data_IF_652341887185
#
_entry.id   IF_652341887185
#
_cell.length_a   1.000
_cell.length_b   1.000
_cell.length_c   1.000
_cell.angle_alpha   90.00
_cell.angle_beta   90.00
_cell.angle_gamma   90.00
#
_symmetry.space_group_name_H-M   'P 1'
#
loop_
_entity.id
_entity.type
_entity.pdbx_description
1 polymer ?
#
# COMPACT_ATOMS: atom_id res chain seq x y z
N UNK A 1 -5.86 38.05 36.21
CA UNK A 1 -6.82 38.51 34.67
C UNK A 1 -5.93 38.33 33.65
N UNK A 2 -4.88 39.58 33.29
CA UNK A 2 -4.20 39.31 31.45
C UNK A 2 -3.31 38.15 31.82
N UNK A 3 -2.50 37.65 33.09
CA UNK A 3 -1.67 36.62 33.07
C UNK A 3 -2.44 35.39 32.62
N UNK A 4 -3.93 34.67 33.00
CA UNK A 4 -4.46 33.75 32.95
C UNK A 4 -4.43 33.59 31.22
N UNK A 5 -5.50 35.11 30.55
CA UNK A 5 -5.33 35.18 29.23
C UNK A 5 -4.07 34.73 28.53
N UNK A 6 -3.11 35.41 28.33
CA UNK A 6 -2.18 34.72 28.25
C UNK A 6 -1.90 33.20 27.58
N UNK A 7 -1.72 32.86 28.98
CA UNK A 7 -1.22 31.13 29.13
C UNK A 7 -2.53 30.31 28.55
N UNK A 8 -3.99 31.02 28.31
CA UNK A 8 -4.77 30.75 27.60
C UNK A 8 -4.87 30.78 26.04
N UNK A 9 -4.52 31.53 25.48
CA UNK A 9 -4.14 32.03 24.19
C UNK A 9 -3.27 31.23 23.62
N UNK A 10 -2.10 30.88 24.98
CA UNK A 10 -1.11 30.35 24.11
C UNK A 10 -0.91 28.64 24.33
N UNK A 11 -1.81 28.30 25.05
CA UNK A 11 -2.62 26.68 25.19
C UNK A 11 -3.41 26.32 23.70
N UNK A 12 -3.82 27.58 23.07
CA UNK A 12 -4.78 27.52 22.63
C UNK A 12 -4.41 27.32 20.74
N UNK A 13 -3.04 28.35 20.92
CA UNK A 13 -2.12 28.09 19.68
C UNK A 13 -1.42 26.45 19.89
N UNK A 14 -1.02 26.36 20.85
CA UNK A 14 -0.20 24.60 20.56
C UNK A 14 -1.23 23.82 20.64
N UNK A 15 -2.66 24.41 20.82
CA UNK A 15 -3.84 22.53 20.37
C UNK A 15 -4.01 22.63 18.69
N UNK A 16 -4.27 24.42 18.61
CA UNK A 16 -4.25 24.42 16.49
C UNK A 16 -2.94 23.45 15.96
N UNK A 17 -1.82 23.75 16.97
CA UNK A 17 -0.69 23.00 16.16
C UNK A 17 -0.32 21.87 15.78
N UNK A 18 -1.11 20.96 17.42
CA UNK A 18 -0.65 19.72 17.52
C UNK A 18 -1.80 19.10 16.50
N UNK A 19 -3.18 20.06 16.37
CA UNK A 19 -4.03 19.50 15.76
C UNK A 19 -3.90 19.97 14.14
N UNK A 20 -3.67 20.64 13.38
CA UNK A 20 -2.64 20.77 12.70
C UNK A 20 -1.84 19.37 12.05
N UNK A 21 -0.84 19.65 12.77
CA UNK A 21 0.09 18.60 12.67
C UNK A 21 -0.14 17.00 12.83
N UNK A 22 -1.53 16.80 13.35
CA UNK A 22 -1.86 15.17 13.50
C UNK A 22 -3.12 15.02 11.99
N UNK A 23 -3.35 16.34 11.71
CA UNK A 23 -3.91 16.24 10.24
C UNK A 23 -3.25 15.86 9.29
N UNK A 24 -2.08 16.78 8.65
CA UNK A 24 -0.96 16.74 8.37
C UNK A 24 -0.09 15.74 8.00
N UNK A 25 0.21 15.03 9.00
CA UNK A 25 0.69 13.49 9.05
C UNK A 25 0.31 12.65 9.80
N UNK A 26 -0.85 12.01 8.84
CA UNK A 26 -1.66 10.64 9.71
C UNK A 26 -0.22 9.29 9.33
N UNK A 27 -0.47 9.11 10.69
CA UNK A 27 0.68 7.88 11.31
C UNK A 27 1.03 7.07 10.23
N UNK A 28 2.29 6.53 10.13
CA UNK A 28 2.88 5.81 8.92
C UNK A 28 1.99 4.94 8.79
N UNK A 29 1.55 3.85 9.87
CA UNK A 29 0.95 2.93 9.72
C UNK A 29 -0.69 3.05 8.69
N UNK A 30 -1.49 4.46 8.58
CA UNK A 30 -2.61 4.55 8.04
C UNK A 30 -2.43 4.73 6.93
N UNK A 31 -1.05 5.14 6.47
CA UNK A 31 -0.54 5.20 5.13
C UNK A 31 -0.35 3.86 4.62
N UNK A 32 0.71 3.27 4.92
CA UNK A 32 0.67 2.26 4.55
C UNK A 32 -0.84 1.14 4.20
N UNK A 33 -1.55 1.00 5.27
CA UNK A 33 -2.77 0.45 4.76
C UNK A 33 -3.90 1.31 3.96
N UNK A 34 -3.74 2.39 3.38
CA UNK A 34 -4.36 2.71 2.78
C UNK A 34 -3.20 2.62 1.37
N UNK A 35 -2.45 2.79 1.30
CA UNK A 35 -1.40 2.21 0.24
C UNK A 35 -1.83 0.75 -0.42
N UNK A 36 -1.52 -0.06 0.52
CA UNK A 36 -1.81 -1.67 0.44
C UNK A 36 -3.88 -2.08 -0.20
N UNK A 37 -4.99 -0.96 0.37
CA UNK A 37 -5.59 -1.16 -0.23
C UNK A 37 -6.09 -0.32 -1.41
N UNK A 38 -5.44 0.54 -1.84
CA UNK A 38 -4.99 1.11 -3.78
C UNK A 38 -4.56 -0.28 -3.92
N UNK A 39 -3.00 -0.81 -3.84
CA UNK A 39 -2.34 -1.68 -4.25
C UNK A 39 -3.43 -2.89 -4.89
N UNK A 40 -4.48 -2.95 -3.61
CA UNK A 40 -5.56 -4.24 -3.97
C UNK A 40 -6.82 -4.14 -4.58
N UNK A 41 -7.37 -2.64 -4.87
CA UNK A 41 -8.00 -1.81 -5.77
C UNK A 41 -7.29 -2.19 -7.27
N UNK A 42 -5.92 -1.81 -7.64
CA UNK A 42 -5.19 -1.56 -8.20
C UNK A 42 -5.42 -3.56 -9.01
N UNK A 43 -5.34 -4.70 -8.48
CA UNK A 43 -4.78 -5.52 -8.04
C UNK A 43 -5.86 -6.55 -8.93
N UNK A 44 -7.12 -5.93 -8.79
CA UNK A 44 -8.62 -6.54 -8.80
C UNK A 44 -8.79 -6.05 -10.81
N UNK A 45 -9.44 -6.82 -11.39
CA UNK A 45 -9.55 -7.42 -12.80
C UNK A 45 -10.91 -7.21 -12.86
N UNK A 46 -11.76 -6.24 -13.58
CA UNK A 46 -13.36 -6.24 -14.34
C UNK A 46 -13.54 -7.03 -14.62
N UNK A 47 -14.79 -7.84 -14.86
CA UNK A 47 -15.16 -8.55 -16.17
C UNK A 47 -15.57 -7.61 -17.07
N UNK A 48 -14.98 -8.37 -18.32
CA UNK A 48 -15.32 -7.81 -19.74
C UNK A 48 -14.37 -6.35 -19.47
N UNK A 49 -13.37 -6.04 -19.21
CA UNK A 49 -12.30 -4.78 -19.05
C UNK A 49 -11.55 -5.12 -20.29
N UNK A 50 -11.41 -3.89 -21.14
CA UNK A 50 -10.64 -3.41 -22.50
C UNK A 50 -9.23 -4.56 -22.01
N UNK A 51 -8.54 -5.20 -23.05
CA UNK A 51 -7.22 -5.28 -23.34
C UNK A 51 -6.33 -4.10 -22.78
N UNK A 52 -6.87 -3.37 -23.44
CA UNK A 52 -5.70 -2.04 -23.20
C UNK A 52 -5.83 -1.36 -21.66
N UNK A 53 -7.10 -1.67 -20.90
CA UNK A 53 -7.18 -1.08 -19.45
C UNK A 53 -6.66 -2.34 -18.71
N UNK A 54 -6.89 -3.38 -19.30
CA UNK A 54 -5.51 -4.81 -18.12
C UNK A 54 -4.38 -4.75 -18.02
N UNK A 55 -3.84 -3.70 -19.47
CA UNK A 55 -1.92 -3.62 -19.60
C UNK A 55 -1.86 -2.22 -18.49
N UNK A 56 -2.77 -1.33 -18.66
CA UNK A 56 -2.56 -0.05 -17.58
C UNK A 56 -2.93 -0.18 -16.33
N UNK A 57 -3.60 -1.24 -15.86
CA UNK A 57 -3.65 -1.70 -14.73
C UNK A 57 -2.67 -2.41 -14.40
N UNK A 58 -2.06 -2.93 -14.99
CA UNK A 58 -0.65 -4.03 -15.16
C UNK A 58 0.53 -2.72 -14.46
N UNK A 59 0.92 -1.80 -14.96
CA UNK A 59 1.66 -0.93 -15.19
C UNK A 59 1.23 0.13 -13.90
N UNK A 60 0.19 0.39 -13.71
CA UNK A 60 -0.05 1.03 -12.46
C UNK A 60 -0.28 0.02 -11.09
N UNK A 61 -0.27 -1.13 -11.32
CA UNK A 61 -0.32 -1.93 -10.18
C UNK A 61 1.66 -1.94 -9.87
N UNK A 62 2.42 -2.47 -10.81
CA UNK A 62 3.73 -2.46 -10.84
C UNK A 62 4.39 -1.25 -10.39
N UNK A 63 3.89 0.06 -10.38
CA UNK A 63 4.14 1.78 -9.99
C UNK A 63 3.91 1.60 -9.06
N UNK A 64 3.51 0.53 -8.61
CA UNK A 64 3.62 0.72 -6.08
C UNK A 64 4.69 0.22 -6.02
N UNK A 65 5.47 -0.34 -6.44
CA UNK A 65 6.69 -1.42 -6.32
C UNK A 65 7.98 0.00 -6.42
N UNK A 66 9.31 -0.39 -5.89
CA UNK A 66 10.20 0.43 -6.12
C UNK A 66 11.08 -0.62 -7.01
N UNK A 67 11.94 0.26 -7.87
CA UNK A 67 12.53 -0.16 -9.21
C UNK A 67 13.23 -1.86 -8.92
N UNK A 68 13.85 -2.15 -8.16
CA UNK A 68 14.51 -3.35 -7.64
C UNK A 68 13.82 -4.32 -5.68
N UNK A 69 12.21 -4.28 -6.88
CA UNK A 69 11.54 -5.17 -5.33
C UNK A 69 11.73 -6.49 -5.85
N UNK A 70 11.79 -7.25 -4.65
CA UNK A 70 11.95 -9.17 -4.83
C UNK A 70 10.36 -8.99 -4.54
N UNK A 71 9.91 -10.40 -5.20
CA UNK A 71 8.76 -11.11 -5.25
C UNK A 71 9.23 -12.43 -4.72
N UNK A 72 8.80 -12.79 -3.81
CA UNK A 72 9.36 -14.69 -3.69
C UNK A 72 7.92 -15.25 -3.19
N UNK A 73 7.53 -16.01 -3.86
CA UNK A 73 6.29 -16.81 -4.15
C UNK A 73 6.15 -18.38 -3.70
N UNK A 74 6.27 -18.74 -2.49
CA UNK A 74 6.42 -19.98 -1.97
C UNK A 74 5.02 -20.53 -2.02
N UNK A 75 5.17 -22.07 -2.65
CA UNK A 75 3.72 -22.27 -2.71
C UNK A 75 4.39 -23.88 -2.31
N UNK A 76 3.17 -24.80 -1.73
CA UNK A 76 3.57 -25.51 -1.12
C UNK A 76 3.71 -27.10 -2.45
N UNK A 77 4.78 -27.54 -2.11
CA UNK A 77 4.83 -29.00 -3.18
C UNK A 77 5.73 -28.28 -4.38
N UNK A 78 5.88 -26.84 -4.66
CA UNK A 78 6.57 -26.04 -5.70
C UNK A 78 8.03 -25.38 -5.53
N UNK A 79 8.86 -25.03 -6.22
CA UNK A 79 10.36 -24.76 -5.65
C UNK A 79 9.81 -23.13 -5.98
N UNK A 80 11.06 -22.71 -4.62
CA UNK A 80 9.95 -21.10 -4.69
C UNK A 80 10.29 -19.96 -5.68
N UNK A 81 9.75 -19.31 -6.08
CA UNK A 81 10.11 -18.64 -7.12
C UNK A 81 10.57 -17.21 -7.07
N UNK A 82 11.51 -16.86 -7.41
CA UNK A 82 11.95 -15.39 -7.05
C UNK A 82 11.63 -14.21 -8.34
N UNK A 83 11.31 -13.65 -8.16
CA UNK A 83 10.84 -12.59 -9.42
C UNK A 83 11.62 -11.37 -8.96
N UNK A 84 12.74 -10.71 -9.36
CA UNK A 84 13.93 -9.78 -8.84
C UNK A 84 13.73 -8.61 -10.13
N UNK A 85 13.18 -7.23 -9.39
CA UNK A 85 13.08 -5.80 -10.32
C UNK A 85 11.74 -6.17 -10.76
N UNK A 86 11.47 -4.97 -11.33
CA UNK A 86 10.11 -4.28 -11.55
C UNK A 86 9.84 -4.51 -13.46
N UNK A 87 10.86 -4.81 -13.79
CA UNK A 87 10.76 -5.03 -15.51
C UNK A 87 9.94 -6.69 -15.17
N UNK A 88 10.82 -7.52 -14.62
CA UNK A 88 10.49 -8.92 -14.71
C UNK A 88 8.70 -9.08 -13.73
N UNK A 89 8.64 -8.32 -12.91
CA UNK A 89 7.62 -8.25 -12.29
C UNK A 89 6.35 -7.70 -13.33
N UNK A 90 6.66 -6.63 -13.89
CA UNK A 90 6.09 -6.01 -14.83
C UNK A 90 5.11 -7.23 -15.69
N UNK A 91 6.53 -8.29 -16.47
CA UNK A 91 5.83 -9.40 -17.52
C UNK A 91 5.14 -10.36 -16.95
N UNK A 92 5.31 -10.57 -15.48
CA UNK A 92 4.76 -11.57 -14.45
C UNK A 92 3.07 -10.91 -14.47
N UNK A 93 3.08 -9.85 -14.09
CA UNK A 93 1.41 -9.29 -13.87
C UNK A 93 0.83 -9.23 -15.43
N UNK A 94 1.66 -9.37 -16.30
CA UNK A 94 0.72 -8.57 -17.31
C UNK A 94 0.44 -10.24 -18.10
N UNK A 95 1.01 -11.30 -17.53
CA UNK A 95 1.34 -12.91 -18.03
C UNK A 95 0.17 -12.95 -17.17
N UNK A 96 -0.39 -12.61 -16.10
CA UNK A 96 -1.04 -13.60 -14.91
C UNK A 96 -2.71 -12.12 -15.55
N UNK A 97 -2.52 -11.27 -15.36
CA UNK A 97 -3.73 -10.67 -16.07
C UNK A 97 -4.49 -11.06 -17.44
N UNK A 98 -3.37 -11.29 -18.14
CA UNK A 98 -3.66 -11.35 -19.68
C UNK A 98 -4.78 -13.11 -19.50
N UNK A 99 -4.36 -13.78 -18.73
CA UNK A 99 -5.38 -15.23 -18.60
C UNK A 99 -6.67 -15.33 -17.61
N UNK A 100 -6.70 -13.99 -16.79
CA UNK A 100 -7.60 -13.82 -16.41
C UNK A 100 -8.95 -13.34 -16.94
N UNK A 101 -9.98 -13.85 -16.57
CA UNK A 101 -11.32 -12.80 -16.62
C UNK A 101 -11.54 -12.07 -15.98
N UNK A 102 -11.79 -11.87 -14.68
CA UNK A 102 -12.22 -11.28 -13.68
C UNK A 102 -11.19 -11.51 -12.42
N UNK A 103 -10.71 -10.77 -11.44
CA UNK A 103 -10.44 -10.87 -10.24
C UNK A 103 -10.75 -10.04 -9.11
N UNK A 104 -10.97 -10.42 -8.03
CA UNK A 104 -11.40 -9.66 -6.90
C UNK A 104 -10.49 -9.92 -5.49
N UNK A 105 -9.50 -8.98 -5.69
CA UNK A 105 -8.62 -9.09 -4.56
C UNK A 105 -9.48 -8.24 -3.27
N UNK A 106 -9.43 -9.35 -2.04
CA UNK A 106 -9.51 -8.42 -0.86
C UNK A 106 -8.49 -8.81 0.31
N UNK A 107 -7.79 -7.87 0.94
CA UNK A 107 -6.92 -8.00 2.05
C UNK A 107 -7.55 -8.03 3.30
N UNK A 108 -6.99 -8.86 4.51
CA UNK A 108 -7.63 -9.14 5.71
C UNK A 108 -6.52 -8.79 6.62
N UNK A 109 -7.33 -8.38 7.91
CA UNK A 109 -6.36 -8.79 8.92
C UNK A 109 -4.55 -8.33 8.66
N UNK A 110 -4.52 -6.76 8.28
CA UNK A 110 -3.75 -6.65 7.76
C UNK A 110 -2.78 -6.09 9.33
N UNK A 111 -1.42 -6.40 10.00
CA UNK A 111 -1.18 -6.05 10.57
C UNK A 111 0.45 -5.52 10.50
N UNK A 112 0.82 -3.77 10.74
CA UNK A 112 1.67 -3.22 9.92
C UNK A 112 2.56 -3.03 11.47
N UNK A 113 3.62 -3.83 11.04
CA UNK A 113 4.97 -3.12 12.38
C UNK A 113 5.78 -2.14 11.85
N UNK A 114 5.90 -1.16 12.52
CA UNK A 114 6.80 -0.27 12.03
C UNK A 114 8.55 -0.57 13.12
N UNK A 115 9.46 -0.46 12.29
CA UNK A 115 10.59 -0.75 12.61
C UNK A 115 11.35 0.81 13.53
N UNK A 116 11.73 0.46 15.06
CA UNK A 116 12.25 1.70 15.53
C UNK A 116 12.99 3.02 15.11
N UNK A 117 13.70 2.27 13.54
CA UNK A 117 14.08 3.69 12.51
C UNK A 117 13.08 4.07 12.36
N UNK A 118 11.73 3.76 12.33
CA UNK A 118 10.68 4.15 11.31
C UNK A 118 11.01 5.01 9.54
N UNK A 119 12.14 3.85 9.27
CA UNK A 119 12.21 4.29 7.87
C UNK A 119 11.99 2.73 7.00
N UNK A 120 11.99 1.84 7.58
CA UNK A 120 11.36 0.12 7.53
C UNK A 120 9.31 -0.27 8.43
N UNK A 121 9.27 -0.79 7.29
CA UNK A 121 7.74 -1.39 8.27
C UNK A 121 7.82 -3.09 7.37
N UNK A 122 7.23 -3.46 8.23
CA UNK A 122 7.13 -4.95 7.97
C UNK A 122 5.11 -5.35 7.74
N UNK A 123 4.49 -5.34 6.50
CA UNK A 123 3.22 -5.67 6.98
C UNK A 123 2.83 -7.20 6.85
N UNK A 124 2.27 -7.88 7.34
CA UNK A 124 1.20 -9.19 7.18
C UNK A 124 0.45 -9.09 7.45
N UNK A 125 -0.36 -9.86 5.93
CA UNK A 125 -2.41 -9.72 5.67
C UNK A 125 -2.15 -11.27 5.16
N UNK A 126 -3.26 -11.01 4.96
CA UNK A 126 -4.23 -12.30 4.53
C UNK A 126 -4.89 -12.10 3.13
N UNK A 127 -4.41 -12.41 1.62
CA UNK A 127 -5.49 -12.49 0.62
C UNK A 127 -5.95 -12.78 -0.13
N UNK A 128 -7.19 -12.50 -0.20
CA UNK A 128 -8.53 -13.71 -1.00
C UNK A 128 -8.75 -13.00 -2.71
N UNK A 129 -8.67 -14.08 -3.12
CA UNK A 129 -9.13 -13.35 -4.71
C UNK A 129 -10.40 -14.13 -5.29
#
# INVERSE_FOLDING_TARGET
MKRILKIIAVLGVLALGVWIFQMLFPGDEKRIRKMLAAVAETAAVKPNENPLFKLAGASKLVGFFSPDAVLKVEVPGVEVRSINGRDDLLQAVTAARASLQEARVQLHEIHVTLEPDRRSAAAQLVASA
#
